data_IF_728227011359
#
_entry.id   IF_728227011359
#
_cell.length_a   1.000
_cell.length_b   1.000
_cell.length_c   1.000
_cell.angle_alpha   90.00
_cell.angle_beta   90.00
_cell.angle_gamma   90.00
#
_symmetry.space_group_name_H-M   'P 1'
#
loop_
_entity.id
_entity.type
_entity.pdbx_description
1 polymer ?
#
# COMPACT_ATOMS: atom_id res chain seq x y z
N UNK A 1 -21.88 21.07 -6.50
CA UNK A 1 -20.62 21.75 -7.12
C UNK A 1 -20.57 22.83 -5.97
N UNK A 2 -19.74 23.03 -5.04
CA UNK A 2 -18.67 23.67 -4.23
C UNK A 2 -17.37 23.85 -4.51
N UNK A 3 -17.12 24.71 -5.28
CA UNK A 3 -15.56 25.21 -4.94
C UNK A 3 -14.64 23.97 -4.53
N UNK A 4 -14.39 22.90 -5.39
CA UNK A 4 -13.81 21.52 -5.15
C UNK A 4 -12.39 22.02 -5.93
N UNK A 5 -11.32 22.14 -5.40
CA UNK A 5 -9.96 22.09 -6.03
C UNK A 5 -9.70 20.58 -6.61
N UNK A 6 -9.64 20.64 -7.95
CA UNK A 6 -9.38 19.54 -8.48
C UNK A 6 -8.00 18.83 -8.09
N UNK A 7 -7.88 17.72 -7.19
CA UNK A 7 -6.42 17.21 -7.57
C UNK A 7 -6.58 15.89 -8.34
N UNK A 8 -5.51 16.22 -9.66
CA UNK A 8 -5.11 15.27 -10.28
C UNK A 8 -4.49 13.52 -9.49
N UNK A 9 -5.26 12.69 -9.67
CA UNK A 9 -4.13 11.77 -9.12
C UNK A 9 -3.13 11.50 -10.24
N UNK A 10 -1.98 11.61 -10.13
CA UNK A 10 -0.89 11.05 -10.44
C UNK A 10 -0.47 9.40 -10.66
N UNK A 11 -0.71 8.71 -11.06
CA UNK A 11 -0.07 7.13 -10.81
C UNK A 11 1.58 6.94 -10.90
N UNK A 12 1.87 6.01 -10.61
CA UNK A 12 3.59 5.48 -10.47
C UNK A 12 3.72 5.13 -12.40
N UNK A 13 3.60 6.43 -13.11
CA UNK A 13 3.95 5.69 -14.63
C UNK A 13 5.35 4.75 -14.52
N UNK A 14 5.55 3.63 -14.78
CA UNK A 14 6.57 2.67 -15.22
C UNK A 14 6.71 2.42 -13.92
N UNK A 15 6.52 2.16 -13.17
CA UNK A 15 7.00 1.50 -12.01
C UNK A 15 6.39 0.02 -12.25
N UNK A 16 6.66 -1.01 -11.75
CA UNK A 16 5.97 -2.48 -11.31
C UNK A 16 5.54 -2.47 -9.99
N UNK A 17 4.01 -2.59 -10.36
CA UNK A 17 3.04 -2.84 -9.42
C UNK A 17 3.25 -3.85 -8.04
N UNK A 18 3.32 -3.65 -7.13
CA UNK A 18 3.56 -4.69 -6.51
C UNK A 18 2.90 -4.67 -4.73
N UNK A 19 2.77 -5.73 -3.76
CA UNK A 19 1.70 -5.72 -3.16
C UNK A 19 1.68 -3.97 -2.25
N UNK A 20 2.94 -3.93 -1.61
CA UNK A 20 2.93 -2.10 -0.99
C UNK A 20 2.15 -1.58 -1.38
N UNK A 21 2.03 -1.28 -2.93
CA UNK A 21 1.25 -0.35 -3.25
C UNK A 21 0.00 -0.09 -2.68
N UNK A 22 -0.87 -1.48 -2.61
CA UNK A 22 -1.91 -1.73 -2.38
C UNK A 22 -2.20 -1.48 -0.92
N UNK A 23 -1.57 -1.68 -0.10
CA UNK A 23 -1.48 -1.67 1.68
C UNK A 23 -1.87 -0.29 1.70
N UNK A 24 -1.66 0.84 1.34
CA UNK A 24 -1.69 2.26 1.68
C UNK A 24 -2.96 2.79 2.36
N UNK A 25 -3.15 3.49 3.13
CA UNK A 25 -4.49 4.08 3.17
C UNK A 25 -5.12 5.86 2.91
N UNK A 26 -3.70 5.60 2.06
CA UNK A 26 -4.07 6.67 1.02
C UNK A 26 -4.03 6.51 -0.64
N UNK A 27 -5.39 7.00 -0.99
CA UNK A 27 -5.86 6.99 -2.08
C UNK A 27 -5.36 5.53 -3.16
N UNK A 28 -6.23 5.06 -3.88
CA UNK A 28 -6.03 3.66 -4.23
C UNK A 28 -5.23 3.56 -5.60
N UNK A 29 -3.91 2.45 -5.26
CA UNK A 29 -3.08 2.43 -6.27
C UNK A 29 -3.58 2.68 -7.72
N UNK A 30 -4.91 2.38 -8.12
CA UNK A 30 -5.27 2.05 -9.71
C UNK A 30 -6.77 2.94 -9.39
N UNK A 31 -6.74 3.45 -9.99
CA UNK A 31 -8.56 4.48 -10.38
C UNK A 31 -8.82 3.38 -10.68
N UNK A 32 -9.96 2.68 -10.26
CA UNK A 32 -10.99 1.92 -10.34
C UNK A 32 -12.17 2.43 -12.20
N UNK A 33 -12.46 3.70 -11.47
CA UNK A 33 -13.28 4.34 -12.59
C UNK A 33 -12.72 4.60 -13.81
N UNK A 34 -10.96 4.89 -13.68
CA UNK A 34 -10.23 4.86 -14.97
C UNK A 34 -9.40 3.56 -15.52
N UNK A 35 -10.21 2.28 -15.23
CA UNK A 35 -9.41 1.18 -15.32
C UNK A 35 -10.16 0.66 -16.49
N UNK A 36 -9.68 -0.05 -17.29
CA UNK A 36 -10.08 -0.72 -18.27
C UNK A 36 -9.50 -1.94 -18.41
N UNK A 37 -10.18 -2.81 -17.95
CA UNK A 37 -9.93 -4.62 -17.65
C UNK A 37 -10.63 -5.26 -18.66
N UNK A 38 -8.99 -6.30 -19.30
CA UNK A 38 -9.31 -7.09 -20.58
C UNK A 38 -10.07 -7.80 -20.22
N UNK A 39 -11.10 -8.29 -21.13
CA UNK A 39 -12.37 -9.53 -20.59
C UNK A 39 -12.14 -10.98 -20.07
N UNK A 40 -10.89 -11.63 -20.82
CA UNK A 40 -10.14 -12.64 -20.12
C UNK A 40 -9.80 -12.97 -18.57
N UNK A 41 -9.67 -11.32 -18.35
CA UNK A 41 -9.43 -11.30 -16.78
C UNK A 41 -10.80 -11.33 -16.06
N UNK A 42 -11.89 -11.73 -16.27
CA UNK A 42 -13.11 -11.92 -15.67
C UNK A 42 -13.64 -13.05 -15.92
N UNK A 43 -13.22 -14.28 -16.63
CA UNK A 43 -13.17 -15.57 -17.19
C UNK A 43 -12.55 -16.60 -16.04
N UNK A 44 -11.35 -15.65 -15.53
CA UNK A 44 -10.99 -16.22 -14.38
C UNK A 44 -11.29 -15.87 -13.06
N UNK A 45 -12.70 -15.42 -12.85
CA UNK A 45 -13.05 -14.92 -11.66
C UNK A 45 -13.50 -13.41 -11.65
N UNK A 46 -15.10 -13.58 -10.56
CA UNK A 46 -15.51 -12.45 -10.95
C UNK A 46 -14.95 -11.12 -9.18
N UNK A 47 -15.61 -10.29 -9.40
CA UNK A 47 -15.72 -9.31 -8.12
C UNK A 47 -15.96 -10.34 -6.79
N UNK A 48 -15.22 -10.72 -5.98
CA UNK A 48 -16.08 -10.76 -4.53
C UNK A 48 -16.85 -9.75 -3.77
N UNK A 49 -18.00 -10.46 -4.05
CA UNK A 49 -19.04 -9.44 -3.48
C UNK A 49 -19.68 -9.37 -1.91
N UNK A 50 -18.89 -10.62 -1.21
CA UNK A 50 -18.49 -9.90 0.24
C UNK A 50 -17.62 -9.47 0.60
N UNK A 51 -16.79 -8.34 0.26
CA UNK A 51 -15.99 -7.40 0.17
C UNK A 51 -17.28 -6.44 -0.29
N UNK A 52 -17.65 -5.52 0.79
CA UNK A 52 -18.75 -4.56 0.71
C UNK A 52 -18.33 -2.98 -0.05
N UNK A 53 -16.81 -2.60 0.28
CA UNK A 53 -16.56 -1.23 -0.18
C UNK A 53 -15.16 -1.85 -1.24
N UNK A 54 -14.27 -2.63 -0.88
CA UNK A 54 -12.94 -2.92 -1.57
C UNK A 54 -13.03 -3.82 -2.61
N UNK A 55 -13.97 -4.65 -3.02
CA UNK A 55 -14.14 -5.80 -4.29
C UNK A 55 -13.47 -5.37 -5.33
N UNK A 56 -13.27 -4.22 -6.02
CA UNK A 56 -12.18 -3.98 -6.70
C UNK A 56 -10.63 -3.78 -6.22
N UNK A 57 -10.61 -3.57 -4.89
CA UNK A 57 -8.91 -4.02 -4.50
C UNK A 57 -8.68 -5.54 -4.83
N UNK A 58 -9.45 -6.10 -4.03
CA UNK A 58 -9.41 -7.63 -3.86
C UNK A 58 -8.95 -8.36 -5.33
N UNK A 59 -9.69 -7.83 -6.23
CA UNK A 59 -9.48 -8.20 -7.68
C UNK A 59 -8.35 -7.49 -8.69
N UNK A 60 -8.02 -6.26 -7.94
CA UNK A 60 -6.69 -6.01 -8.61
C UNK A 60 -5.68 -6.75 -8.02
N UNK A 61 -5.56 -7.08 -6.80
CA UNK A 61 -4.55 -7.59 -5.80
C UNK A 61 -4.31 -8.88 -6.45
N UNK A 62 -5.12 -9.44 -6.79
CA UNK A 62 -5.20 -11.48 -7.19
C UNK A 62 -4.67 -11.16 -8.10
N UNK A 63 -5.51 -10.30 -9.43
CA UNK A 63 -4.44 -10.25 -10.89
C UNK A 63 -3.58 -9.83 -11.23
N UNK A 64 -2.95 -8.63 -10.15
CA UNK A 64 -1.86 -7.80 -10.55
C UNK A 64 -0.64 -8.49 -10.02
N UNK A 65 -1.02 -8.99 -8.60
CA UNK A 65 0.34 -9.63 -7.50
C UNK A 65 0.12 -10.98 -7.55
N UNK A 66 -0.86 -11.23 -7.55
CA UNK A 66 -1.07 -12.96 -7.54
C UNK A 66 -0.48 -14.09 -8.50
N UNK A 67 -1.39 -13.54 -9.91
CA UNK A 67 -1.10 -13.93 -11.29
C UNK A 67 -0.33 -12.79 -12.17
N UNK A 68 0.30 -12.25 -11.74
CA UNK A 68 1.75 -11.24 -12.42
C UNK A 68 1.23 -10.85 -13.85
N UNK A 69 -0.25 -10.36 -13.79
CA UNK A 69 -1.00 -9.96 -14.61
C UNK A 69 -0.38 -8.47 -15.15
N UNK A 70 0.01 -8.00 -16.61
CA UNK A 70 0.29 -6.50 -17.14
C UNK A 70 -0.38 -5.19 -16.72
N UNK A 71 -0.17 -4.40 -16.35
CA UNK A 71 -0.39 -3.45 -16.27
C UNK A 71 0.08 -2.51 -17.22
N UNK A 72 -0.75 -1.51 -17.91
CA UNK A 72 -0.11 -0.57 -18.81
C UNK A 72 -0.94 0.84 -18.18
N UNK A 73 -0.23 2.16 -18.07
CA UNK A 73 -1.10 3.13 -17.69
C UNK A 73 -0.43 4.15 -18.66
N UNK A 74 -2.04 4.71 -18.92
CA UNK A 74 -2.05 5.90 -20.37
C UNK A 74 -1.98 7.42 -19.72
N UNK A 75 -1.13 7.89 -19.89
CA UNK A 75 -1.23 9.86 -19.26
C UNK A 75 -2.34 10.53 -19.91
N UNK A 76 -3.80 9.92 -19.96
CA UNK A 76 -4.74 10.77 -20.13
C UNK A 76 -6.03 11.13 -19.05
N UNK A 77 -6.29 12.12 -18.83
CA UNK A 77 -7.83 12.20 -17.41
C UNK A 77 -8.93 11.58 -18.30
N UNK A 78 -9.30 9.93 -17.91
CA UNK A 78 -10.59 9.28 -17.93
C UNK A 78 -11.86 9.63 -17.45
N UNK A 79 -11.85 9.78 -16.30
CA UNK A 79 -12.49 9.84 -15.38
C UNK A 79 -12.79 11.38 -14.39
N UNK A 80 -13.53 11.97 -14.49
CA UNK A 80 -14.12 12.59 -13.23
C UNK A 80 -14.85 12.07 -12.03
N UNK A 81 -14.46 11.83 -11.18
CA UNK A 81 -14.88 11.28 -10.01
C UNK A 81 -15.44 12.14 -8.73
N UNK A 82 -16.41 11.38 -8.48
CA UNK A 82 -17.32 12.12 -7.13
C UNK A 82 -16.84 11.60 -5.58
N UNK A 83 -16.27 12.27 -4.96
CA UNK A 83 -15.75 11.18 -3.96
C UNK A 83 -16.73 11.42 -2.94
N UNK A 84 -18.33 11.48 -3.10
CA UNK A 84 -19.23 11.07 -1.91
C UNK A 84 -19.28 9.89 -2.03
N UNK A 85 -18.85 8.95 -2.60
CA UNK A 85 -18.82 7.48 -2.17
C UNK A 85 -18.57 7.27 -1.27
N UNK A 86 -19.30 5.60 -1.05
CA UNK A 86 -18.97 4.87 0.84
C UNK A 86 -17.67 4.64 0.63
N UNK A 87 -16.74 4.53 -0.75
CA UNK A 87 -15.10 4.33 0.00
C UNK A 87 -14.69 5.58 0.26
N UNK A 88 -15.52 6.82 0.17
CA UNK A 88 -14.49 7.81 0.65
C UNK A 88 -15.16 8.20 1.63
N UNK A 89 -15.93 7.84 2.25
CA UNK A 89 -17.15 8.40 3.33
C UNK A 89 -15.91 7.68 4.82
N UNK A 90 -15.20 8.63 5.41
CA UNK A 90 -14.92 8.55 6.24
C UNK A 90 -15.35 7.53 7.60
N UNK A 91 -16.93 7.31 7.19
CA UNK A 91 -17.74 6.18 8.66
C UNK A 91 -17.08 4.64 8.29
N UNK A 92 -16.34 4.73 7.17
CA UNK A 92 -16.49 3.45 6.47
C UNK A 92 -15.12 2.54 6.58
N UNK A 93 -14.41 3.52 7.34
CA UNK A 93 -12.89 3.49 6.89
C UNK A 93 -12.00 2.24 7.86
N UNK A 94 -12.77 1.76 9.36
CA UNK A 94 -12.83 0.60 10.17
C UNK A 94 -13.14 -0.44 9.33
N UNK A 95 -14.27 -0.55 8.59
CA UNK A 95 -14.55 -1.92 7.69
C UNK A 95 -13.60 -1.77 6.51
N UNK A 96 -13.07 -0.70 5.87
CA UNK A 96 -12.17 -0.78 4.83
C UNK A 96 -11.02 -1.49 5.25
N UNK A 97 -10.32 -0.82 6.46
CA UNK A 97 -9.34 -1.55 7.02
C UNK A 97 -9.76 -3.12 7.61
N UNK A 98 -10.57 -3.67 7.59
CA UNK A 98 -10.82 -5.23 8.25
C UNK A 98 -10.97 -5.83 6.73
N UNK A 99 -12.08 -5.49 5.69
CA UNK A 99 -11.89 -5.79 4.85
C UNK A 99 -10.72 -6.00 4.17
N UNK A 100 -9.53 -5.18 4.22
CA UNK A 100 -8.08 -4.99 3.49
C UNK A 100 -7.38 -6.12 4.21
N UNK A 101 -7.43 -6.44 5.95
CA UNK A 101 -6.73 -6.98 6.45
C UNK A 101 -7.39 -8.23 6.28
N UNK A 102 -8.78 -9.07 6.05
CA UNK A 102 -9.17 -9.91 5.64
C UNK A 102 -8.88 -10.80 3.58
N UNK A 103 -8.38 -9.68 3.00
CA UNK A 103 -7.61 -9.56 1.86
C UNK A 103 -6.74 -10.43 1.49
N UNK A 104 -5.97 -9.54 2.63
CA UNK A 104 -4.12 -10.00 2.69
C UNK A 104 -3.83 -11.84 3.09
N UNK A 105 -4.97 -11.74 4.31
CA UNK A 105 -5.09 -13.06 5.12
C UNK A 105 -5.61 -14.19 4.17
N UNK A 106 -5.88 -13.86 3.21
CA UNK A 106 -6.80 -14.84 2.02
C UNK A 106 -6.07 -15.00 0.85
N UNK A 107 -5.15 -14.45 0.33
CA UNK A 107 -4.41 -14.38 -1.28
C UNK A 107 -3.02 -14.66 -0.04
N UNK A 108 -2.31 -14.46 0.51
CA UNK A 108 -1.29 -14.88 1.00
C UNK A 108 -1.06 -15.83 2.44
N UNK A 109 0.01 -16.55 1.88
CA UNK A 109 0.52 -17.39 2.84
C UNK A 109 0.48 -16.88 4.30
N UNK A 110 0.18 -17.50 5.55
CA UNK A 110 0.44 -17.03 6.31
C UNK A 110 1.74 -16.37 6.63
N UNK A 111 2.79 -16.63 6.39
CA UNK A 111 4.37 -17.35 6.89
C UNK A 111 4.79 -15.85 6.39
N UNK A 112 4.28 -15.83 4.49
CA UNK A 112 4.43 -14.48 3.65
C UNK A 112 4.31 -13.33 4.33
N UNK A 113 2.99 -13.50 4.43
CA UNK A 113 2.42 -11.81 5.40
C UNK A 113 3.09 -11.76 6.79
N UNK A 114 3.43 -12.47 7.28
CA UNK A 114 4.05 -11.55 8.56
C UNK A 114 5.42 -11.05 8.11
N UNK A 115 6.00 -11.59 7.12
CA UNK A 115 7.30 -11.12 6.62
C UNK A 115 6.61 -9.38 6.18
N UNK A 116 5.55 -9.32 5.28
CA UNK A 116 5.28 -8.41 4.78
C UNK A 116 5.18 -7.46 5.73
N UNK A 117 4.12 -7.80 6.52
CA UNK A 117 3.34 -6.93 7.82
C UNK A 117 5.14 -6.10 9.04
N UNK A 118 6.22 -6.96 8.88
CA UNK A 118 7.34 -6.99 9.23
C UNK A 118 7.87 -5.78 8.92
N UNK A 119 8.14 -5.80 7.20
CA UNK A 119 8.39 -4.94 5.93
C UNK A 119 8.14 -3.39 6.39
N UNK A 120 6.49 -3.62 6.23
CA UNK A 120 5.52 -3.25 5.94
C UNK A 120 5.99 -1.77 6.99
N UNK A 121 5.73 -2.18 7.83
CA UNK A 121 6.10 -1.22 9.34
C UNK A 121 7.23 -0.36 9.06
N UNK A 122 8.43 -0.54 8.59
CA UNK A 122 9.76 -0.02 8.89
C UNK A 122 9.50 1.23 7.05
N UNK A 123 9.02 0.64 5.93
CA UNK A 123 8.94 1.21 5.06
C UNK A 123 9.26 2.49 4.64
N UNK A 124 8.12 3.33 5.57
CA UNK A 124 8.26 5.12 5.76
C UNK A 124 9.42 5.53 6.14
N UNK A 125 10.23 4.36 7.17
CA UNK A 125 11.61 4.93 7.65
C UNK A 125 12.44 5.98 7.16
N UNK A 126 12.42 7.30 7.18
CA UNK A 126 13.36 7.97 6.86
C UNK A 126 15.04 7.22 7.20
N UNK A 127 15.47 5.97 7.81
CA UNK A 127 16.09 5.42 8.26
C UNK A 127 16.54 4.19 7.24
N UNK A 128 16.03 3.81 6.18
CA UNK A 128 16.05 2.83 5.41
C UNK A 128 16.81 2.70 4.51
N UNK A 129 16.46 4.54 4.08
CA UNK A 129 17.78 5.19 3.06
C UNK A 129 19.01 5.42 3.26
N UNK A 130 19.44 5.00 4.48
CA UNK A 130 20.67 5.39 4.83
C UNK A 130 21.26 3.27 5.02
N UNK A 131 20.55 2.41 5.59
CA UNK A 131 20.55 0.97 5.07
C UNK A 131 22.13 0.58 4.17
N UNK A 132 21.82 0.99 2.82
CA UNK A 132 22.79 0.30 1.83
C UNK A 132 23.92 0.71 1.94
N UNK A 133 24.46 2.22 2.31
CA UNK A 133 25.40 2.97 2.66
C UNK A 133 26.08 2.36 4.02
N UNK A 134 25.24 2.01 5.12
CA UNK A 134 25.83 1.34 6.78
C UNK A 134 26.11 -0.11 6.23
N UNK A 135 25.85 -1.15 5.39
CA UNK A 135 26.17 -2.16 5.20
C UNK A 135 27.64 -2.28 4.38
N UNK A 136 27.85 -1.10 3.41
CA UNK A 136 28.85 -1.19 2.95
C UNK A 136 30.13 -1.39 3.75
N UNK A 137 30.06 -1.19 5.29
CA UNK A 137 31.48 -1.66 6.21
C UNK A 137 30.62 -2.50 7.47
N UNK A 138 31.21 -3.24 8.13
CA UNK A 138 30.79 -4.10 9.45
C UNK A 138 30.84 -2.92 10.33
N UNK A 139 32.35 -2.70 10.48
CA UNK A 139 32.69 -1.34 10.81
C UNK A 139 31.57 0.19 11.30
N UNK A 140 30.87 0.66 10.05
CA UNK A 140 30.03 1.86 10.18
C UNK A 140 29.17 1.13 10.64
N UNK A 141 28.44 -0.13 10.24
CA UNK A 141 27.50 -0.36 10.99
C UNK A 141 27.33 -0.28 12.15
N UNK A 142 28.35 -1.28 12.60
CA UNK A 142 28.32 -1.04 14.22
C UNK A 142 28.50 0.13 14.91
N UNK A 143 29.56 1.08 14.26
CA UNK A 143 29.25 1.93 15.07
C UNK A 143 28.25 3.03 15.23
N UNK A 144 27.30 3.08 13.82
CA UNK A 144 25.85 3.46 13.84
C UNK A 144 24.94 2.55 14.42
N UNK A 145 24.55 1.79 14.63
CA UNK A 145 24.46 0.96 15.39
C UNK A 145 24.35 1.26 17.48
N UNK A 146 25.58 1.24 17.78
CA UNK A 146 25.75 1.91 18.88
C UNK A 146 25.39 3.51 19.25
N UNK A 147 25.69 3.97 18.21
CA UNK A 147 25.03 5.79 18.21
C UNK A 147 23.63 5.70 18.65
N UNK A 148 22.77 4.87 17.51
CA UNK A 148 21.36 5.04 17.44
C UNK A 148 20.68 3.94 19.31
N UNK A 149 21.40 3.07 19.48
CA UNK A 149 20.79 2.44 20.60
C UNK A 149 21.63 3.49 22.32
N UNK A 150 22.16 4.10 21.69
CA UNK A 150 22.73 5.23 22.96
C UNK A 150 21.56 6.18 23.01
N UNK A 151 21.22 6.74 21.53
CA UNK A 151 20.07 8.18 21.43
C UNK A 151 18.81 7.35 21.51
N UNK A 152 18.60 6.14 21.43
CA UNK A 152 17.06 5.68 22.05
C UNK A 152 17.10 5.51 23.44
N UNK A 153 18.59 4.98 24.59
CA UNK A 153 18.27 4.96 25.59
C UNK A 153 18.29 6.24 26.06
N UNK A 154 18.85 7.13 25.33
CA UNK A 154 18.52 8.53 26.39
C UNK A 154 17.43 9.03 25.79
N UNK A 155 16.61 9.17 24.78
CA UNK A 155 15.20 9.41 24.45
C UNK A 155 14.21 8.44 25.74
N UNK A 156 14.42 7.34 25.84
CA UNK A 156 13.47 6.80 26.89
C UNK A 156 13.79 7.00 28.29
N UNK A 157 14.77 7.22 28.61
CA UNK A 157 15.26 8.31 30.13
C UNK A 157 14.23 9.53 30.58
N UNK A 158 14.42 10.42 28.81
CA UNK A 158 13.95 11.85 28.64
C UNK A 158 12.75 11.86 29.26
N UNK A 159 11.82 10.70 28.46
CA UNK A 159 10.43 10.29 28.73
C UNK A 159 10.00 9.96 29.31
N UNK A 160 10.59 9.09 30.26
CA UNK A 160 10.06 8.18 31.32
C UNK A 160 9.45 6.97 31.23
N UNK A 161 10.13 6.44 29.62
CA UNK A 161 9.94 4.99 28.97
C UNK A 161 10.52 4.09 29.40
N UNK A 162 10.66 3.47 30.66
CA UNK A 162 11.06 2.54 31.15
C UNK A 162 10.56 0.92 30.33
#
# INVERSE_FOLDING_TARGET
MKNGESKLQTPLIGEMLTLANFNTNTRSTISHPASFIHKTLFERGLYDESYKIIADINFFIDRIIIQNCSVEYIPYIITNFNSDGVSSNPSNWAQTIEERTRIFKELLPPRILKDYELIFQVKDSSLLKFIPFLEKTTGLNNLATKILRSLIKLYKIIKGLD
#
